data_IF_519937101071
#
_entry.id   IF_519937101071
#
_cell.length_a   1.000
_cell.length_b   1.000
_cell.length_c   1.000
_cell.angle_alpha   90.00
_cell.angle_beta   90.00
_cell.angle_gamma   90.00
#
_symmetry.space_group_name_H-M   'P 1'
#
loop_
_entity.id
_entity.type
_entity.pdbx_description
1 polymer ?
#
# COMPACT_ATOMS: atom_id res chain seq x y z
N UNK A 1 -18.77 6.69 -4.34
CA UNK A 1 -17.73 6.26 -4.07
C UNK A 1 -16.81 5.56 -5.30
N UNK A 2 -16.31 6.31 -6.45
CA UNK A 2 -16.12 5.48 -7.37
C UNK A 2 -14.81 5.01 -6.92
N UNK A 3 -14.99 3.53 -6.60
CA UNK A 3 -13.85 2.59 -7.35
C UNK A 3 -12.90 3.12 -8.40
N UNK A 4 -11.93 4.27 -7.90
CA UNK A 4 -10.76 4.11 -9.44
C UNK A 4 -10.63 2.91 -9.32
N UNK A 5 -11.05 2.41 -10.54
CA UNK A 5 -10.79 1.15 -11.47
C UNK A 5 -9.19 1.26 -12.05
N UNK A 6 -8.10 1.01 -10.98
CA UNK A 6 -6.56 0.84 -11.54
C UNK A 6 -6.76 -0.08 -12.76
N UNK A 7 -6.15 0.31 -13.78
CA UNK A 7 -5.60 -0.14 -14.99
C UNK A 7 -3.95 -0.35 -14.77
N UNK A 8 -3.68 -1.83 -14.62
CA UNK A 8 -1.95 -2.17 -15.22
C UNK A 8 -1.98 -2.94 -16.19
N UNK A 9 -1.46 -2.57 -17.13
CA UNK A 9 -0.67 -3.88 -18.27
C UNK A 9 0.52 -4.02 -18.23
N UNK A 10 0.73 -5.42 -18.46
CA UNK A 10 2.19 -6.43 -18.50
C UNK A 10 2.26 -6.70 -19.39
N UNK A 11 4.07 -7.15 -20.09
CA UNK A 11 4.64 -7.16 -21.33
C UNK A 11 5.54 -8.12 -21.24
N UNK A 12 5.68 -9.05 -21.74
CA UNK A 12 6.62 -10.34 -22.11
C UNK A 12 7.84 -9.78 -22.35
N UNK A 13 7.83 -8.39 -23.41
CA UNK A 13 9.01 -8.02 -23.94
C UNK A 13 9.43 -6.85 -23.56
N UNK A 14 10.70 -6.47 -23.43
CA UNK A 14 11.18 -5.04 -22.99
C UNK A 14 10.43 -3.81 -23.61
N UNK A 15 10.20 -2.30 -23.43
CA UNK A 15 9.46 -1.58 -24.11
C UNK A 15 8.39 -1.57 -24.72
N UNK A 16 7.63 -2.09 -24.04
CA UNK A 16 6.18 -2.83 -24.21
C UNK A 16 5.99 -3.29 -25.43
N UNK A 17 6.59 -4.51 -25.59
CA UNK A 17 6.52 -5.37 -26.78
C UNK A 17 6.33 -6.76 -26.41
N UNK A 18 5.85 -7.42 -27.62
CA UNK A 18 5.51 -8.80 -27.21
C UNK A 18 3.98 -8.96 -26.69
N UNK A 19 3.67 -10.01 -26.07
CA UNK A 19 2.60 -10.66 -25.90
C UNK A 19 2.18 -9.56 -24.33
N UNK A 20 0.62 -9.48 -24.20
CA UNK A 20 0.66 -8.35 -23.11
C UNK A 20 -0.72 -9.40 -22.43
N UNK A 21 -0.66 -8.72 -21.15
CA UNK A 21 -1.89 -9.02 -19.73
C UNK A 21 -2.82 -7.24 -18.86
N UNK A 22 -3.46 -7.34 -19.75
CA UNK A 22 -4.40 -6.22 -18.92
C UNK A 22 -5.45 -6.50 -17.60
N UNK A 23 -4.87 -5.76 -16.57
CA UNK A 23 -5.38 -6.08 -15.46
C UNK A 23 -5.94 -4.94 -14.68
N UNK A 24 -7.44 -5.07 -14.24
CA UNK A 24 -8.23 -4.04 -13.95
C UNK A 24 -8.68 -4.61 -11.96
N UNK A 25 -8.43 -5.33 -11.80
CA UNK A 25 -8.45 -5.56 -10.28
C UNK A 25 -7.44 -6.49 -10.20
N UNK A 26 -7.60 -7.78 -8.90
CA UNK A 26 -6.92 -8.35 -8.79
C UNK A 26 -6.93 -9.73 -9.52
N UNK A 27 -5.47 -9.81 -9.62
CA UNK A 27 -5.73 -11.31 -10.69
C UNK A 27 -4.51 -12.37 -9.76
N UNK A 28 -4.99 -13.17 -9.05
CA UNK A 28 -4.32 -14.34 -8.52
C UNK A 28 -3.32 -15.63 -9.12
N UNK A 29 -3.46 -15.60 -10.43
CA UNK A 29 -2.92 -16.09 -11.12
C UNK A 29 -2.81 -15.59 -12.99
N UNK A 30 -1.12 -15.43 -13.17
CA UNK A 30 -1.32 -14.91 -14.39
C UNK A 30 -1.37 -16.10 -15.78
N UNK A 31 -0.96 -17.30 -15.48
CA UNK A 31 -0.80 -18.18 -16.32
C UNK A 31 -2.84 -18.95 -16.48
N UNK A 32 -3.51 -18.29 -15.59
CA UNK A 32 -4.90 -18.63 -15.96
C UNK A 32 -5.42 -17.80 -16.93
N UNK A 33 -5.03 -16.35 -17.10
CA UNK A 33 -5.14 -15.68 -18.17
C UNK A 33 -4.42 -15.64 -19.76
N UNK A 34 -3.58 -16.85 -19.35
CA UNK A 34 -2.48 -17.36 -20.99
C UNK A 34 -1.75 -16.60 -20.66
N UNK A 35 -1.07 -16.02 -20.04
CA UNK A 35 0.02 -14.70 -19.88
C UNK A 35 1.11 -15.56 -18.63
N UNK A 36 2.70 -16.37 -19.60
CA UNK A 36 3.89 -16.99 -18.98
C UNK A 36 3.90 -15.98 -17.62
N UNK A 37 4.49 -16.76 -16.95
CA UNK A 37 5.00 -15.72 -15.67
C UNK A 37 6.20 -15.05 -16.34
N UNK A 38 6.46 -14.22 -16.84
CA UNK A 38 7.61 -13.84 -17.51
C UNK A 38 7.21 -11.92 -17.84
N UNK A 39 7.58 -10.89 -17.35
CA UNK A 39 7.55 -9.54 -17.12
C UNK A 39 8.62 -9.06 -17.32
N UNK A 40 8.63 -8.59 -18.51
CA UNK A 40 9.78 -7.34 -18.61
C UNK A 40 9.61 -5.70 -18.58
N UNK A 41 8.64 -5.56 -18.79
CA UNK A 41 8.21 -3.93 -19.26
C UNK A 41 6.72 -4.24 -18.45
N UNK A 42 6.33 -2.92 -17.89
CA UNK A 42 4.81 -2.85 -17.26
C UNK A 42 4.50 -1.31 -17.66
N UNK A 43 3.08 -1.35 -17.64
CA UNK A 43 2.80 0.12 -17.86
C UNK A 43 1.69 0.29 -17.03
N UNK A 44 1.45 1.06 -15.65
CA UNK A 44 0.24 1.39 -14.98
C UNK A 44 -0.45 2.51 -15.55
N UNK A 45 -1.37 2.75 -15.86
CA UNK A 45 -2.43 3.60 -16.30
C UNK A 45 -2.98 4.48 -15.31
N UNK A 46 -3.63 3.37 -13.89
CA UNK A 46 -4.46 4.03 -13.01
C UNK A 46 -4.27 3.56 -11.79
N UNK A 47 -3.83 4.00 -10.39
CA UNK A 47 -4.24 3.46 -9.30
C UNK A 47 -2.38 2.82 -9.17
N UNK A 48 -2.00 2.47 -7.94
CA UNK A 48 -1.12 2.23 -7.51
C UNK A 48 -1.47 0.41 -7.45
N UNK A 49 -0.26 -0.48 -7.32
CA UNK A 49 -0.57 -2.11 -7.67
C UNK A 49 0.44 -2.32 -7.03
N UNK A 50 0.32 -3.64 -6.52
CA UNK A 50 1.16 -4.61 -5.98
C UNK A 50 1.29 -5.57 -6.64
N UNK A 51 2.53 -6.00 -7.24
CA UNK A 51 3.03 -7.55 -7.82
C UNK A 51 3.70 -8.34 -7.03
N UNK A 52 3.80 -9.57 -7.45
CA UNK A 52 4.41 -10.57 -6.24
C UNK A 52 5.12 -11.69 -7.75
N UNK A 53 6.09 -12.48 -7.15
CA UNK A 53 6.82 -13.14 -8.37
C UNK A 53 5.79 -14.96 -7.98
N UNK A 54 5.06 -14.94 -6.71
CA UNK A 54 4.31 -16.37 -7.00
C UNK A 54 3.16 -16.17 -7.18
N UNK A 55 1.77 -17.02 -7.84
CA UNK A 55 0.44 -16.84 -7.71
C UNK A 55 0.38 -16.80 -6.61
N UNK A 56 -0.97 -16.43 -6.15
CA UNK A 56 -1.68 -16.24 -4.83
C UNK A 56 -1.36 -15.62 -3.85
N UNK A 57 -0.96 -14.25 -4.41
CA UNK A 57 -0.17 -12.93 -3.46
C UNK A 57 0.89 -13.55 -2.81
N UNK A 58 1.91 -14.61 -3.45
CA UNK A 58 2.96 -14.95 -2.64
C UNK A 58 4.54 -14.59 -2.99
N UNK A 59 5.29 -14.33 -1.91
CA UNK A 59 6.74 -14.51 -2.28
C UNK A 59 6.55 -13.14 -2.27
N UNK A 60 8.05 -12.30 -3.21
CA UNK A 60 8.51 -11.07 -3.24
C UNK A 60 7.76 -9.95 -3.66
N UNK A 61 7.80 -8.78 -3.04
CA UNK A 61 6.16 -8.28 -3.68
C UNK A 61 7.05 -6.55 -4.13
N UNK A 62 6.50 -6.22 -5.18
CA UNK A 62 6.95 -5.03 -5.81
C UNK A 62 5.81 -4.23 -5.84
N UNK A 63 6.08 -2.75 -5.85
CA UNK A 63 4.80 -1.79 -5.47
C UNK A 63 5.36 -0.75 -7.31
N UNK A 64 4.32 -0.72 -7.69
CA UNK A 64 4.02 -0.02 -9.04
C UNK A 64 3.25 1.26 -8.94
N UNK A 65 3.63 2.15 -8.67
CA UNK A 65 2.88 3.16 -8.99
C UNK A 65 2.27 3.91 -10.56
N UNK A 66 1.71 4.81 -10.87
CA UNK A 66 0.99 5.43 -11.98
C UNK A 66 2.35 6.07 -12.85
N UNK A 67 3.05 5.01 -13.46
CA UNK A 67 4.24 5.08 -14.35
C UNK A 67 4.29 4.09 -15.46
N UNK A 68 5.38 4.23 -16.43
CA UNK A 68 5.65 3.56 -17.66
C UNK A 68 7.51 2.84 -17.35
N UNK A 69 7.24 1.84 -17.34
CA UNK A 69 8.64 0.81 -16.94
C UNK A 69 8.66 -0.06 -17.85
N UNK A 70 9.23 0.33 -18.76
CA UNK A 70 10.27 -0.14 -19.94
C UNK A 70 11.21 -1.42 -19.44
N UNK A 71 11.50 -1.67 -19.03
CA UNK A 71 12.23 -2.37 -18.33
C UNK A 71 12.27 -3.00 -16.75
N UNK A 72 12.66 -4.32 -16.09
CA UNK A 72 12.66 -4.73 -15.23
C UNK A 72 13.29 -4.23 -14.18
N UNK A 73 14.48 -3.66 -14.68
CA UNK A 73 15.23 -3.40 -13.29
C UNK A 73 15.21 -1.74 -12.73
N UNK A 74 14.05 -1.30 -13.05
CA UNK A 74 12.69 -0.16 -12.86
C UNK A 74 11.97 -0.32 -11.54
N UNK A 75 11.96 -1.57 -10.93
CA UNK A 75 10.86 -1.86 -10.02
C UNK A 75 11.75 -3.06 -9.12
N UNK A 76 13.39 -2.95 -9.30
CA UNK A 76 14.54 -3.28 -8.32
C UNK A 76 14.21 -4.84 -8.03
N UNK A 77 13.72 -5.60 -9.30
CA UNK A 77 13.25 -6.69 -8.96
C UNK A 77 14.55 -7.25 -10.02
N UNK A 78 15.43 -8.87 -9.44
CA UNK A 78 16.02 -9.30 -9.65
C UNK A 78 16.00 -10.40 -10.26
N UNK A 79 14.36 -10.32 -11.17
CA UNK A 79 14.07 -11.35 -12.06
C UNK A 79 12.98 -11.07 -12.57
N UNK A 80 12.68 -11.41 -13.87
CA UNK A 80 11.51 -11.25 -14.57
C UNK A 80 9.98 -12.05 -14.48
N UNK A 81 10.27 -12.84 -13.03
CA UNK A 81 9.12 -13.32 -12.60
C UNK A 81 7.98 -13.26 -11.80
N UNK A 82 6.87 -12.96 -12.25
CA UNK A 82 5.84 -12.62 -11.73
C UNK A 82 4.79 -13.27 -12.29
N UNK A 83 4.09 -13.84 -11.04
CA UNK A 83 2.78 -14.90 -10.79
C UNK A 83 1.31 -14.32 -10.38
N UNK A 84 1.03 -12.98 -9.74
CA UNK A 84 0.13 -12.29 -9.60
C UNK A 84 0.19 -10.91 -8.90
N UNK A 85 -1.09 -9.95 -9.23
CA UNK A 85 -0.73 -8.45 -8.85
C UNK A 85 -2.29 -8.63 -8.40
N UNK A 86 -2.62 -7.62 -7.66
CA UNK A 86 -3.78 -6.99 -7.06
C UNK A 86 -3.23 -5.07 -6.60
N UNK A 87 -4.67 -4.50 -7.00
CA UNK A 87 -4.59 -2.86 -6.85
C UNK A 87 -4.44 -2.59 -5.71
N UNK A 88 -3.74 -1.65 -5.20
CA UNK A 88 -2.96 -1.27 -3.32
C UNK A 88 -4.27 -0.36 -2.91
N UNK A 89 -5.40 -0.95 -2.97
CA UNK A 89 -6.54 0.01 -2.12
C UNK A 89 -6.04 0.90 -1.44
N UNK A 90 -6.08 1.99 -1.47
CA UNK A 90 -6.03 3.11 -0.97
C UNK A 90 -7.60 2.94 0.45
N UNK A 91 -7.07 2.40 1.19
CA UNK A 91 -7.73 2.12 2.66
C UNK A 91 -8.08 3.76 2.80
N UNK A 92 -9.36 3.94 2.28
CA UNK A 92 -10.33 5.38 2.83
C UNK A 92 -10.69 4.70 4.04
N UNK A 93 -9.79 3.84 5.11
CA UNK A 93 -10.34 3.74 6.49
C UNK A 93 -10.40 5.51 7.06
N UNK A 94 -11.06 5.74 7.23
CA UNK A 94 -10.72 7.14 8.49
C UNK A 94 -9.25 6.98 9.01
N UNK A 95 -8.17 7.64 8.89
CA UNK A 95 -6.94 7.87 9.61
C UNK A 95 -7.53 8.82 10.42
N UNK A 96 -7.45 7.97 11.59
CA UNK A 96 -8.23 8.34 12.75
C UNK A 96 -8.17 7.09 13.46
N UNK A 97 -6.81 6.29 14.12
CA UNK A 97 -6.54 5.96 15.07
C UNK A 97 -6.40 6.99 16.01
N UNK A 98 -7.79 7.56 16.01
CA UNK A 98 -7.95 8.66 17.81
C UNK A 98 -7.57 7.31 18.58
N UNK A 99 -6.40 7.93 19.85
CA UNK A 99 -6.23 7.24 20.81
C UNK A 99 -7.53 7.43 21.51
N UNK A 100 -8.29 6.52 21.39
CA UNK A 100 -9.32 5.94 23.12
C UNK A 100 -8.57 6.07 24.20
N UNK A 101 -8.38 7.67 24.48
CA UNK A 101 -8.19 7.72 26.15
C UNK A 101 -9.13 7.22 26.49
N UNK A 102 -9.47 6.36 27.69
CA UNK A 102 -10.36 6.19 28.45
C UNK A 102 -11.14 7.10 28.78
N UNK A 103 -12.52 7.42 28.34
CA UNK A 103 -13.63 8.00 29.60
C UNK A 103 -13.91 8.07 30.56
N UNK A 104 -13.19 8.35 31.63
CA UNK A 104 -13.41 8.52 32.82
C UNK A 104 -12.63 9.53 33.83
N UNK A 105 -13.22 10.93 34.15
CA UNK A 105 -12.52 11.71 35.29
C UNK A 105 -12.50 13.28 34.79
N UNK A 106 -14.21 13.04 35.33
CA UNK A 106 -14.87 15.06 35.46
C UNK A 106 -14.53 15.11 36.61
N UNK A 107 -13.27 16.42 37.04
CA UNK A 107 -13.56 17.10 37.57
C UNK A 107 -12.26 18.51 37.42
N UNK A 108 -12.52 19.34 37.67
CA UNK A 108 -11.61 20.86 38.24
C UNK A 108 -11.56 21.67 37.31
N UNK A 109 -12.26 22.36 36.11
CA UNK A 109 -11.88 24.15 36.45
C UNK A 109 -10.63 24.82 35.94
N UNK A 110 -10.69 25.79 34.61
CA UNK A 110 -9.83 26.50 34.27
C UNK A 110 -9.23 27.17 34.77
N UNK A 111 -7.96 28.20 34.93
CA UNK A 111 -7.40 29.57 35.17
C UNK A 111 -7.08 29.33 36.62
N UNK A 112 -5.49 29.48 36.73
CA UNK A 112 -5.17 30.17 37.40
C UNK A 112 -4.27 29.88 38.53
N UNK A 113 -3.14 30.45 37.93
CA UNK A 113 -2.36 31.79 38.11
C UNK A 113 -0.90 31.21 39.29
N UNK A 114 -0.12 31.14 39.40
CA UNK A 114 0.92 31.90 39.78
C UNK A 114 0.88 32.23 41.32
N UNK A 115 1.37 31.05 42.22
CA UNK A 115 2.19 31.41 43.38
C UNK A 115 2.97 30.02 43.68
N UNK A 116 4.20 29.97 43.63
CA UNK A 116 4.97 30.35 44.60
C UNK A 116 5.29 29.75 45.66
N UNK A 117 6.16 29.20 45.63
CA UNK A 117 7.48 28.94 46.78
C UNK A 117 6.94 28.34 48.17
N UNK A 118 7.10 27.57 48.89
CA UNK A 118 7.49 26.98 50.06
C UNK A 118 7.18 25.36 50.05
N UNK A 119 8.41 24.71 50.18
CA UNK A 119 8.71 23.90 50.72
C UNK A 119 7.72 22.94 52.05
N UNK A 120 8.01 21.96 52.20
CA UNK A 120 7.10 21.12 53.58
C UNK A 120 5.68 21.12 53.09
N UNK A 121 4.80 20.15 53.61
CA UNK A 121 4.76 19.05 54.68
C UNK A 121 3.86 17.74 54.13
N UNK A 122 4.57 17.06 54.66
CA UNK A 122 4.34 15.41 54.65
C UNK A 122 3.08 15.23 55.41
N UNK A 123 1.68 14.52 54.33
CA UNK A 123 1.33 13.26 55.23
C UNK A 123 0.47 12.49 53.76
N UNK A 124 0.95 11.44 53.34
CA UNK A 124 0.68 10.61 52.64
C UNK A 124 0.51 9.40 53.79
N UNK A 125 -0.51 8.36 53.45
CA UNK A 125 -0.26 6.67 54.30
C UNK A 125 0.29 5.95 53.32
#
# INVERSE_FOLDING_TARGET
MAQRSGKITLYEGKHFTGRKLEVFGDCDNFQDRGFMNRVNSIRVESGAWVCFDHPDFRGQQFILEYDDYPDFFRWSSHSDHMGSCRPVGMVSGPVHRRLSLPDGGIEGQPWQTVARNRGAWASWL
#
